data_IF_597181276705
#
_entry.id   IF_597181276705
#
_cell.length_a   1.000
_cell.length_b   1.000
_cell.length_c   1.000
_cell.angle_alpha   90.00
_cell.angle_beta   90.00
_cell.angle_gamma   90.00
#
_symmetry.space_group_name_H-M   'P 1'
#
loop_
_entity.id
_entity.type
_entity.pdbx_description
1 polymer ?
#
# COMPACT_ATOMS: atom_id res chain seq x y z
N UNK A 1 -75.01 -21.47 26.74
CA UNK A 1 -74.22 -22.57 27.54
C UNK A 1 -74.07 -24.33 26.59
N UNK A 2 -73.04 -24.44 26.81
CA UNK A 2 -71.48 -24.02 27.16
C UNK A 2 -70.46 -24.29 26.11
N UNK A 3 -69.03 -24.20 26.50
CA UNK A 3 -68.11 -24.17 27.27
C UNK A 3 -66.98 -24.91 26.58
N UNK A 4 -65.63 -23.82 26.98
CA UNK A 4 -64.09 -23.58 26.83
C UNK A 4 -64.13 -25.06 26.19
N UNK A 5 -62.47 -25.43 25.47
CA UNK A 5 -61.53 -25.95 26.34
C UNK A 5 -60.10 -25.13 26.00
N UNK A 6 -59.59 -24.62 27.32
CA UNK A 6 -57.87 -24.06 27.37
C UNK A 6 -57.20 -24.81 26.69
N UNK A 7 -56.76 -24.50 25.86
CA UNK A 7 -54.89 -25.25 26.02
C UNK A 7 -53.36 -24.18 25.48
N UNK A 8 -53.00 -24.24 26.51
CA UNK A 8 -51.95 -23.71 26.71
C UNK A 8 -50.84 -24.39 25.77
N UNK A 9 -49.92 -23.64 24.85
CA UNK A 9 -48.84 -24.16 24.09
C UNK A 9 -47.53 -23.26 24.40
N UNK A 10 -46.78 -23.50 24.92
CA UNK A 10 -45.72 -22.36 24.91
C UNK A 10 -45.00 -23.50 23.79
N UNK A 11 -44.59 -22.74 22.67
CA UNK A 11 -42.91 -22.66 22.11
C UNK A 11 -42.02 -21.65 21.93
N UNK A 12 -41.09 -20.98 22.33
CA UNK A 12 -39.87 -21.64 21.87
C UNK A 12 -39.45 -20.66 20.95
N UNK A 13 -38.83 -19.57 21.18
CA UNK A 13 -37.59 -18.67 20.31
C UNK A 13 -37.15 -19.48 18.59
N UNK A 14 -37.80 -18.51 17.53
CA UNK A 14 -36.88 -18.41 17.06
C UNK A 14 -36.29 -17.02 16.30
N UNK A 15 -34.97 -17.03 16.89
CA UNK A 15 -33.91 -15.69 16.19
C UNK A 15 -33.91 -16.17 14.71
N UNK A 16 -34.30 -15.19 13.93
CA UNK A 16 -34.16 -14.95 12.88
C UNK A 16 -33.31 -13.96 12.78
N UNK A 17 -32.03 -13.83 12.79
CA UNK A 17 -30.79 -12.92 12.90
C UNK A 17 -31.19 -11.90 11.51
N UNK A 18 -31.58 -10.49 11.61
CA UNK A 18 -31.13 -9.45 10.54
C UNK A 18 -29.97 -9.86 10.55
N UNK A 19 -29.26 -10.69 9.86
CA UNK A 19 -27.48 -10.21 9.25
C UNK A 19 -28.04 -9.13 8.75
N UNK A 20 -27.80 -7.68 8.88
CA UNK A 20 -28.01 -6.49 8.09
C UNK A 20 -26.12 -6.67 8.26
N UNK A 21 -26.08 -6.54 6.78
CA UNK A 21 -24.60 -5.65 6.22
C UNK A 21 -23.46 -4.79 7.10
N UNK A 22 -22.43 -5.35 7.68
CA UNK A 22 -21.64 -4.46 7.81
C UNK A 22 -21.12 -4.11 6.36
N UNK A 23 -21.21 -2.67 6.49
CA UNK A 23 -20.90 -2.45 5.62
C UNK A 23 -18.81 -3.04 5.60
N UNK A 24 -18.04 -3.38 4.60
CA UNK A 24 -16.88 -3.86 4.80
C UNK A 24 -16.25 -2.31 4.38
N UNK A 25 -15.84 -1.63 5.22
CA UNK A 25 -14.89 -0.21 5.11
C UNK A 25 -14.02 -0.99 4.66
N UNK A 26 -13.43 -1.66 3.46
CA UNK A 26 -12.37 -2.25 2.99
C UNK A 26 -11.86 -1.26 1.95
N UNK A 27 -10.76 -0.15 2.74
CA UNK A 27 -9.17 1.11 2.41
C UNK A 27 -10.67 2.19 2.00
N UNK A 28 -9.70 3.14 2.15
CA UNK A 28 -8.29 3.07 1.53
C UNK A 28 -7.35 3.21 2.69
N UNK A 29 -6.39 2.27 2.69
CA UNK A 29 -4.89 2.16 3.00
C UNK A 29 -4.14 2.99 2.32
N UNK A 30 -5.11 3.83 1.33
CA UNK A 30 -4.38 4.77 0.22
C UNK A 30 -3.83 6.04 0.60
N UNK A 31 -4.61 6.94 1.45
CA UNK A 31 -4.54 7.96 2.07
C UNK A 31 -3.36 8.15 3.05
N UNK A 32 -2.06 7.80 2.83
CA UNK A 32 -1.44 8.49 4.52
C UNK A 32 0.04 8.16 3.52
N UNK A 33 0.17 8.34 1.90
CA UNK A 33 1.44 8.12 1.51
C UNK A 33 1.61 9.76 0.43
N UNK A 34 0.86 10.46 0.98
CA UNK A 34 1.41 12.29 0.54
C UNK A 34 2.58 12.64 1.29
N UNK A 35 2.27 12.32 2.66
CA UNK A 35 3.30 13.38 3.40
C UNK A 35 4.75 12.35 3.38
N UNK A 36 5.37 11.78 3.34
CA UNK A 36 6.47 10.75 2.94
C UNK A 36 7.83 11.45 2.07
N UNK A 37 7.25 12.55 1.27
CA UNK A 37 8.21 13.27 0.26
C UNK A 37 8.65 14.69 0.87
N UNK A 38 7.92 15.18 2.23
CA UNK A 38 8.19 16.14 2.90
C UNK A 38 9.07 15.87 4.15
N UNK A 39 9.73 14.84 4.83
CA UNK A 39 10.75 14.62 5.72
C UNK A 39 11.95 13.58 5.36
N UNK A 40 12.10 13.88 3.83
CA UNK A 40 12.92 13.15 3.18
C UNK A 40 14.35 13.66 4.29
N UNK A 41 14.94 13.13 4.38
CA UNK A 41 16.51 13.00 5.25
C UNK A 41 17.66 13.43 4.28
N UNK A 42 17.73 14.49 3.61
CA UNK A 42 18.56 14.48 2.35
C UNK A 42 20.22 14.38 3.14
N UNK A 43 20.49 14.25 4.35
CA UNK A 43 21.65 13.88 4.88
C UNK A 43 22.25 12.34 4.51
N UNK A 44 20.89 11.42 4.57
CA UNK A 44 20.89 9.90 4.15
C UNK A 44 20.83 9.70 2.43
N UNK A 45 20.76 10.92 2.06
CA UNK A 45 20.31 10.86 -0.06
C UNK A 45 21.45 10.55 -0.61
N UNK A 46 21.58 9.34 -1.07
CA UNK A 46 22.53 8.62 -1.89
C UNK A 46 22.25 9.07 -3.40
N UNK A 47 23.58 9.69 -4.37
CA UNK A 47 23.20 9.74 -5.63
C UNK A 47 22.77 8.79 -6.61
N UNK A 48 21.65 9.06 -7.15
CA UNK A 48 21.16 7.60 -8.13
C UNK A 48 22.13 7.48 -9.22
N UNK A 49 22.51 5.81 -9.02
CA UNK A 49 23.22 5.60 -9.96
C UNK A 49 22.58 4.12 -10.41
N UNK A 50 22.73 3.50 -11.43
CA UNK A 50 22.09 2.82 -12.94
C UNK A 50 22.64 1.41 -11.93
N UNK A 51 23.97 1.30 -11.81
CA UNK A 51 24.75 -0.01 -11.73
C UNK A 51 24.60 -0.33 -9.60
N UNK A 52 23.88 0.53 -9.35
CA UNK A 52 23.96 0.87 -7.61
C UNK A 52 22.41 -0.15 -7.32
N UNK A 53 22.24 -0.91 -6.19
CA UNK A 53 21.11 -1.12 -6.05
C UNK A 53 20.54 0.09 -4.67
N UNK A 54 19.07 -0.29 -4.69
CA UNK A 54 18.89 0.98 -3.87
C UNK A 54 17.98 -0.34 -2.46
N UNK A 55 17.33 0.27 -1.44
CA UNK A 55 16.00 -0.09 -0.87
C UNK A 55 14.79 0.71 -0.57
N UNK A 56 13.49 -0.23 -0.45
CA UNK A 56 12.15 1.01 0.35
C UNK A 56 12.47 1.50 1.27
N UNK A 57 12.66 3.28 1.19
CA UNK A 57 12.72 3.93 2.13
C UNK A 57 14.07 4.33 1.70
N UNK A 58 15.09 4.38 1.27
CA UNK A 58 16.43 4.76 0.53
C UNK A 58 15.81 6.80 0.32
N UNK A 59 16.56 7.63 0.28
CA UNK A 59 16.76 8.92 -0.56
C UNK A 59 17.52 8.92 -1.30
N UNK A 60 16.70 8.98 -2.40
CA UNK A 60 17.98 9.39 -3.99
C UNK A 60 17.57 10.61 -4.40
N UNK A 61 19.09 11.07 -4.75
CA UNK A 61 19.27 12.40 -4.98
C UNK A 61 19.75 12.34 -7.00
N UNK A 62 18.72 12.94 -7.39
CA UNK A 62 18.52 12.66 -9.25
C UNK A 62 19.17 13.84 -9.70
N UNK A 63 20.88 13.64 -9.58
CA UNK A 63 21.66 15.10 -10.00
C UNK A 63 21.73 15.78 -11.51
N UNK A 64 21.02 14.98 -12.47
CA UNK A 64 20.56 15.91 -13.67
C UNK A 64 18.91 16.50 -13.86
N UNK A 65 18.19 16.10 -12.75
CA UNK A 65 17.33 16.84 -12.31
C UNK A 65 17.25 17.88 -10.97
N UNK A 66 18.44 17.73 -10.22
CA UNK A 66 18.61 18.18 -9.24
C UNK A 66 17.41 17.96 -8.23
N UNK A 67 16.94 16.79 -7.89
CA UNK A 67 15.87 16.45 -7.39
C UNK A 67 16.01 15.17 -6.42
N UNK A 68 15.26 15.34 -5.29
CA UNK A 68 15.50 14.64 -4.43
C UNK A 68 14.08 13.46 -4.22
N UNK A 69 14.41 11.96 -4.01
CA UNK A 69 13.00 11.24 -3.82
C UNK A 69 12.93 10.17 -2.80
N UNK A 70 11.85 9.71 -2.52
CA UNK A 70 11.98 8.39 -1.75
C UNK A 70 11.64 7.02 -2.65
N UNK A 71 12.49 6.04 -2.36
CA UNK A 71 12.22 4.78 -2.72
C UNK A 71 10.99 4.42 -2.09
N UNK A 72 10.01 3.97 -2.75
CA UNK A 72 8.46 3.67 -2.27
C UNK A 72 8.05 2.21 -2.61
N UNK A 73 9.30 1.45 -3.95
CA UNK A 73 8.91 0.13 -4.06
C UNK A 73 9.87 -0.46 -5.10
N UNK A 74 9.93 -1.74 -5.26
CA UNK A 74 10.54 -2.47 -6.29
C UNK A 74 9.81 -3.38 -7.58
N UNK A 75 10.15 -3.42 -8.63
CA UNK A 75 9.74 -3.94 -9.57
C UNK A 75 10.54 -4.90 -10.37
N UNK A 76 10.73 -6.00 -10.13
CA UNK A 76 11.11 -6.87 -11.38
C UNK A 76 10.83 -6.72 -12.81
N UNK A 77 11.47 -6.84 -14.05
CA UNK A 77 11.18 -6.86 -15.38
C UNK A 77 11.75 -8.12 -15.69
N UNK A 78 10.70 -8.35 -16.99
CA UNK A 78 10.98 -9.33 -17.70
C UNK A 78 12.56 -9.15 -18.31
N UNK A 79 13.45 -10.45 -18.28
CA UNK A 79 14.68 -10.34 -18.47
C UNK A 79 15.89 -9.77 -17.14
N UNK A 80 15.62 -10.33 -16.40
CA UNK A 80 15.99 -10.06 -14.59
C UNK A 80 16.49 -8.41 -13.91
N UNK A 81 15.74 -7.87 -15.26
CA UNK A 81 16.34 -6.08 -14.93
C UNK A 81 15.45 -5.60 -13.73
N UNK A 82 15.82 -4.81 -12.53
CA UNK A 82 15.45 -4.15 -11.61
C UNK A 82 15.19 -3.23 -11.59
N UNK A 83 14.03 -2.56 -11.29
CA UNK A 83 13.69 -0.87 -10.97
C UNK A 83 13.15 -0.68 -9.49
N UNK A 84 13.46 0.32 -9.38
CA UNK A 84 13.29 0.74 -8.63
C UNK A 84 11.72 2.43 -8.58
N UNK A 85 10.88 2.07 -7.75
CA UNK A 85 10.14 3.01 -7.66
C UNK A 85 10.45 4.59 -7.09
N UNK A 86 10.56 5.56 -7.41
CA UNK A 86 11.21 6.28 -6.36
C UNK A 86 10.51 7.69 -6.61
N UNK A 87 9.55 8.32 -5.35
CA UNK A 87 8.62 9.45 -5.04
C UNK A 87 9.48 10.62 -5.22
N UNK A 88 9.74 10.89 -5.85
CA UNK A 88 10.28 12.39 -6.23
C UNK A 88 9.22 13.61 -6.29
N UNK A 89 10.15 14.59 -5.41
CA UNK A 89 9.40 15.70 -4.38
C UNK A 89 8.83 16.66 -5.98
N UNK A 90 9.62 16.82 -6.78
CA UNK A 90 9.18 17.80 -7.75
C UNK A 90 9.15 16.91 -9.53
N UNK A 91 9.53 15.77 -9.87
CA UNK A 91 9.19 14.78 -10.64
C UNK A 91 7.92 13.98 -10.25
N UNK A 92 7.84 14.12 -9.13
CA UNK A 92 6.41 12.44 -9.09
C UNK A 92 6.69 11.18 -8.71
N UNK A 93 6.30 10.33 -9.38
CA UNK A 93 6.71 8.68 -9.27
C UNK A 93 7.39 7.93 -10.50
N UNK A 94 8.67 7.92 -10.60
CA UNK A 94 9.45 7.47 -11.34
C UNK A 94 9.97 6.66 -11.49
N UNK A 95 10.42 5.43 -12.42
CA UNK A 95 10.89 4.23 -12.37
C UNK A 95 12.32 4.53 -12.59
N UNK A 96 13.16 3.99 -11.93
CA UNK A 96 14.56 3.88 -11.78
C UNK A 96 15.14 2.36 -12.32
N UNK A 97 16.01 2.43 -13.05
CA UNK A 97 16.82 1.12 -13.41
C UNK A 97 18.04 1.34 -12.14
N UNK A 98 18.12 -0.03 -11.43
CA UNK A 98 19.31 -0.77 -10.76
C UNK A 98 19.11 -1.62 -11.35
N UNK A 99 20.88 -2.20 -11.15
CA UNK A 99 21.27 -3.32 -11.46
C UNK A 99 21.75 -4.07 -10.33
N UNK A 100 21.15 -4.87 -9.79
CA UNK A 100 21.98 -5.85 -9.00
C UNK A 100 23.15 -6.51 -10.16
N UNK A 101 24.30 -6.53 -10.18
CA UNK A 101 25.68 -6.90 -10.56
C UNK A 101 25.71 -8.28 -10.80
N UNK A 102 24.52 -8.93 -11.99
CA UNK A 102 24.58 -10.14 -12.59
C UNK A 102 25.43 -9.62 -13.67
N UNK A 103 26.64 -9.91 -14.19
CA UNK A 103 27.64 -9.86 -14.81
C UNK A 103 26.66 -11.05 -15.08
N UNK A 104 27.47 -11.85 -16.62
CA UNK A 104 26.97 -13.12 -17.56
C UNK A 104 27.67 -14.11 -16.79
#
# INVERSE_FOLDING_TARGET
>A
MPGSPTRSTTTTTTSRRTAATRPRDGAPAAARRCDLVADLDLEKAVPYRPWQTYAEGDVIHHLAWDDFGLVVGKEVLPGNRRVVMVRFTNAGTVRLIEQDGVGP
#
